data_IF_813722324878
#
_entry.id   IF_813722324878
#
_cell.length_a   1.000
_cell.length_b   1.000
_cell.length_c   1.000
_cell.angle_alpha   90.00
_cell.angle_beta   90.00
_cell.angle_gamma   90.00
#
_symmetry.space_group_name_H-M   'P 1'
#
loop_
_entity.id
_entity.type
_entity.pdbx_description
1 polymer ?
#
# COMPACT_ATOMS: atom_id res chain seq x y z
N UNK A 1 3.82 17.55 -30.27
CA UNK A 1 4.12 18.40 -28.76
C UNK A 1 3.34 19.17 -27.88
N UNK A 2 1.93 19.57 -28.65
CA UNK A 2 0.13 20.18 -28.33
C UNK A 2 -0.29 18.62 -27.07
N UNK A 3 -0.58 17.77 -27.88
CA UNK A 3 -1.09 16.54 -27.19
C UNK A 3 -0.30 16.53 -25.10
N UNK A 4 1.18 16.30 -25.60
CA UNK A 4 2.35 15.81 -24.94
C UNK A 4 1.68 17.20 -23.37
N UNK A 5 2.04 18.05 -24.20
CA UNK A 5 1.62 19.48 -23.36
C UNK A 5 0.44 19.87 -22.40
N UNK A 6 -0.57 19.13 -23.29
CA UNK A 6 -2.13 19.67 -22.70
C UNK A 6 -2.55 18.33 -21.69
N UNK A 7 -1.49 17.30 -21.79
CA UNK A 7 -1.86 15.85 -21.01
C UNK A 7 -1.00 16.21 -19.71
N UNK A 8 -0.07 16.75 -19.57
CA UNK A 8 1.01 17.30 -18.30
C UNK A 8 -0.02 18.67 -17.54
N UNK A 9 -0.37 19.53 -18.35
CA UNK A 9 -0.63 20.82 -17.69
C UNK A 9 -2.08 21.00 -17.43
N UNK A 10 -2.90 19.94 -18.11
CA UNK A 10 -4.25 20.07 -17.82
C UNK A 10 -4.71 21.44 -18.60
N UNK A 11 -6.50 21.60 -18.41
CA UNK A 11 -6.81 22.76 -19.45
C UNK A 11 -5.86 24.22 -19.08
N UNK A 12 -5.15 24.55 -17.66
CA UNK A 12 -4.64 25.40 -17.87
C UNK A 12 -3.36 25.47 -19.22
N UNK A 13 -3.14 24.67 -19.69
CA UNK A 13 -1.91 24.22 -19.92
C UNK A 13 -1.60 24.99 -21.16
N UNK A 14 -2.93 25.34 -22.02
CA UNK A 14 -2.73 26.42 -23.29
C UNK A 14 -2.14 27.88 -23.47
N UNK A 15 -1.98 28.84 -21.84
CA UNK A 15 -1.70 29.41 -21.92
C UNK A 15 0.10 29.72 -21.87
N UNK A 16 0.52 28.58 -20.59
CA UNK A 16 1.80 28.25 -20.82
C UNK A 16 2.61 27.55 -21.95
N UNK A 17 2.33 26.50 -22.29
CA UNK A 17 2.23 26.09 -23.50
C UNK A 17 2.79 27.17 -24.83
N UNK A 18 1.69 27.98 -25.06
CA UNK A 18 1.56 29.48 -26.06
C UNK A 18 2.78 30.28 -25.53
N UNK A 19 3.27 30.56 -24.11
CA UNK A 19 4.64 31.46 -23.99
C UNK A 19 5.88 30.68 -24.00
N UNK A 20 5.95 29.49 -23.83
CA UNK A 20 6.91 28.69 -23.96
C UNK A 20 6.98 28.38 -25.87
N UNK A 21 6.00 28.72 -26.45
CA UNK A 21 6.10 28.69 -27.81
C UNK A 21 6.65 30.14 -28.44
N UNK A 22 6.24 31.04 -27.81
CA UNK A 22 6.39 32.43 -28.18
C UNK A 22 7.64 32.65 -28.09
N UNK A 23 8.73 32.05 -26.62
CA UNK A 23 9.61 32.13 -26.20
C UNK A 23 10.78 31.57 -27.10
N UNK A 24 10.32 30.57 -27.65
CA UNK A 24 11.34 29.53 -28.24
C UNK A 24 11.25 29.97 -30.07
N UNK A 25 10.09 30.50 -30.38
CA UNK A 25 9.85 30.81 -32.12
C UNK A 25 11.32 32.45 -31.66
N UNK A 26 11.18 33.01 -30.92
CA UNK A 26 11.98 34.03 -30.61
C UNK A 26 13.20 33.67 -30.66
N UNK A 27 13.82 32.28 -30.36
CA UNK A 27 15.14 32.33 -30.55
C UNK A 27 15.80 31.26 -31.47
N UNK A 28 14.60 30.21 -31.77
CA UNK A 28 14.70 29.27 -32.78
C UNK A 28 14.31 29.84 -33.94
N UNK A 29 15.17 29.73 -35.08
CA UNK A 29 14.82 30.38 -36.56
C UNK A 29 14.61 29.37 -37.40
N UNK A 30 15.29 28.28 -37.41
CA UNK A 30 15.60 27.28 -38.42
C UNK A 30 14.72 26.02 -38.09
N UNK A 31 14.45 25.25 -39.12
CA UNK A 31 13.49 24.08 -38.94
C UNK A 31 13.76 23.01 -37.87
N UNK A 32 15.94 22.78 -38.39
CA UNK A 32 16.14 21.58 -37.93
C UNK A 32 16.75 22.12 -36.30
N UNK A 33 17.00 23.27 -35.84
CA UNK A 33 17.38 23.87 -34.39
C UNK A 33 15.78 23.38 -33.93
N UNK A 34 14.85 23.75 -34.63
CA UNK A 34 13.57 23.37 -33.96
C UNK A 34 13.11 21.99 -33.31
N UNK A 35 13.43 21.46 -34.16
CA UNK A 35 13.22 19.92 -34.05
C UNK A 35 14.16 19.35 -33.02
N UNK A 36 15.61 19.68 -32.93
CA UNK A 36 16.54 19.62 -32.16
C UNK A 36 16.10 19.86 -30.59
N UNK A 37 15.12 20.89 -30.72
CA UNK A 37 14.58 21.45 -29.03
C UNK A 37 13.47 20.71 -28.91
N UNK A 38 12.29 20.38 -29.82
CA UNK A 38 11.30 19.62 -29.21
C UNK A 38 12.04 18.17 -29.15
N UNK A 39 13.20 17.34 -29.11
CA UNK A 39 13.53 16.37 -29.37
C UNK A 39 14.20 16.16 -27.60
N UNK A 40 14.94 17.74 -27.42
CA UNK A 40 15.45 17.79 -25.63
C UNK A 40 14.53 17.97 -24.51
N UNK A 41 13.38 19.00 -25.25
CA UNK A 41 12.23 18.68 -24.16
C UNK A 41 12.06 17.60 -24.23
N UNK A 42 11.35 17.19 -25.64
CA UNK A 42 10.80 15.50 -25.32
C UNK A 42 10.86 14.81 -24.50
N UNK A 43 12.58 14.82 -24.04
CA UNK A 43 13.53 13.71 -23.46
C UNK A 43 13.70 14.91 -22.15
N UNK A 44 13.33 15.97 -21.96
CA UNK A 44 13.53 16.25 -20.44
C UNK A 44 11.89 16.16 -19.61
N UNK A 45 11.36 16.36 -20.71
CA UNK A 45 9.32 15.62 -20.10
C UNK A 45 9.63 14.03 -20.13
N UNK A 46 9.93 14.01 -20.48
CA UNK A 46 9.93 12.01 -20.44
C UNK A 46 11.02 11.38 -18.71
N UNK A 47 11.59 12.57 -18.67
CA UNK A 47 12.85 12.36 -17.74
C UNK A 47 11.69 12.52 -16.55
N UNK A 48 11.33 13.77 -16.77
CA UNK A 48 10.65 14.40 -15.38
C UNK A 48 9.53 13.78 -15.39
N UNK A 49 8.56 12.85 -15.72
CA UNK A 49 7.36 12.12 -15.92
C UNK A 49 8.10 10.91 -15.12
N UNK A 50 9.20 10.12 -15.49
CA UNK A 50 9.81 9.21 -14.85
C UNK A 50 10.22 9.24 -13.73
N UNK A 51 10.92 10.37 -13.47
CA UNK A 51 11.16 10.50 -11.65
C UNK A 51 9.95 10.93 -11.17
N UNK A 52 9.03 11.18 -11.70
CA UNK A 52 7.48 11.83 -10.82
C UNK A 52 6.94 10.18 -10.30
N UNK A 53 6.98 9.56 -11.43
CA UNK A 53 6.08 7.91 -11.27
C UNK A 53 7.35 7.46 -10.33
N UNK A 54 8.59 7.15 -10.08
CA UNK A 54 9.60 6.85 -9.22
C UNK A 54 9.40 7.48 -7.68
N UNK A 55 8.92 8.72 -7.85
CA UNK A 55 8.10 9.20 -6.42
C UNK A 55 6.90 8.76 -6.17
N UNK A 56 6.35 8.56 -6.62
CA UNK A 56 4.91 7.85 -6.53
C UNK A 56 5.00 6.51 -5.68
N UNK A 57 5.91 5.57 -6.49
CA UNK A 57 6.03 3.94 -6.56
C UNK A 57 7.27 4.32 -5.13
N UNK A 58 8.03 5.17 -4.56
CA UNK A 58 8.78 5.14 -3.53
C UNK A 58 7.91 5.40 -2.29
N UNK A 59 7.34 6.59 -2.53
CA UNK A 59 5.66 6.69 -1.62
C UNK A 59 4.94 5.55 -1.02
N UNK A 60 4.54 5.05 -2.45
CA UNK A 60 3.78 3.72 -1.94
C UNK A 60 4.56 2.22 -1.43
N UNK A 61 5.67 2.45 -1.57
CA UNK A 61 6.79 1.10 -0.72
C UNK A 61 6.65 1.72 0.46
N UNK A 62 7.16 3.00 0.67
CA UNK A 62 7.28 3.57 2.24
C UNK A 62 5.84 3.54 2.89
N UNK A 63 4.67 3.80 2.46
CA UNK A 63 3.61 3.23 3.10
C UNK A 63 3.24 2.04 3.14
N UNK A 64 3.30 0.87 2.65
CA UNK A 64 3.24 -0.27 2.72
C UNK A 64 4.56 -0.95 3.71
N UNK A 65 5.69 -0.16 3.46
CA UNK A 65 6.91 -0.73 4.78
C UNK A 65 6.94 -0.10 6.05
N UNK A 66 6.49 1.22 6.29
CA UNK A 66 5.78 1.55 7.16
C UNK A 66 4.32 1.56 8.08
N UNK A 67 3.88 0.40 7.32
CA UNK A 67 2.45 0.06 8.18
C UNK A 67 2.72 -0.93 9.35
N UNK A 68 2.08 0.20 10.17
CA UNK A 68 1.82 0.27 11.77
C UNK A 68 2.34 -0.88 12.53
N UNK A 69 3.10 -1.35 13.13
CA UNK A 69 3.85 -2.62 13.92
C UNK A 69 2.24 -3.06 14.73
N UNK A 70 1.66 -2.25 15.01
CA UNK A 70 -0.09 -2.95 15.42
C UNK A 70 -0.60 -3.79 14.37
N UNK A 71 -0.56 -3.04 12.99
CA UNK A 71 -1.15 -4.15 11.71
C UNK A 71 -0.64 -4.95 11.53
N UNK A 72 1.06 -5.37 11.64
CA UNK A 72 1.81 -6.79 11.23
C UNK A 72 1.14 -7.54 12.99
N UNK A 73 0.93 -6.74 13.94
CA UNK A 73 1.00 -7.76 14.91
C UNK A 73 -0.28 -8.14 15.66
N UNK A 74 -1.39 -7.52 14.45
CA UNK A 74 -3.09 -8.18 15.30
C UNK A 74 -3.75 -9.55 14.70
N UNK A 75 -2.88 -10.31 14.17
CA UNK A 75 -3.08 -11.55 14.09
C UNK A 75 -2.66 -12.43 15.22
N UNK A 76 -1.17 -12.11 15.91
CA UNK A 76 -1.19 -12.64 17.12
C UNK A 76 -1.45 -12.05 18.41
N UNK A 77 -1.85 -10.66 17.88
CA UNK A 77 -2.93 -10.03 19.82
C UNK A 77 -4.07 -10.51 19.53
N UNK A 78 -4.59 -11.08 18.57
CA UNK A 78 -6.40 -11.79 18.82
C UNK A 78 -5.99 -13.08 18.74
N UNK A 79 -5.15 -13.56 18.63
CA UNK A 79 -4.55 -15.49 19.10
C UNK A 79 -4.39 -14.64 20.57
N UNK A 80 -3.77 -13.69 21.12
CA UNK A 80 -3.29 -13.92 22.73
C UNK A 80 -4.42 -14.04 23.63
N UNK A 81 -5.32 -12.52 23.32
CA UNK A 81 -6.30 -11.90 23.23
C UNK A 81 -7.22 -13.72 23.71
N UNK A 82 -7.95 -14.34 22.53
CA UNK A 82 -8.70 -15.33 22.81
C UNK A 82 -8.21 -16.71 23.61
N UNK A 83 -7.17 -16.60 23.90
CA UNK A 83 -6.49 -17.19 24.69
C UNK A 83 -6.89 -17.25 26.76
N UNK A 84 -6.45 -15.96 27.01
CA UNK A 84 -6.31 -15.04 27.67
C UNK A 84 -8.06 -14.56 28.26
N UNK A 85 -9.19 -14.62 27.30
CA UNK A 85 -10.48 -14.95 28.03
C UNK A 85 -10.82 -16.24 28.09
N UNK A 86 -10.01 -17.29 27.31
CA UNK A 86 -10.57 -18.52 27.61
C UNK A 86 -9.67 -19.13 29.32
N UNK A 87 -8.93 -18.67 29.54
CA UNK A 87 -8.26 -18.96 31.08
C UNK A 87 -8.93 -18.20 32.40
N UNK A 88 -9.45 -16.80 31.46
CA UNK A 88 -10.41 -16.16 32.55
C UNK A 88 -11.97 -16.99 32.69
N UNK A 89 -12.35 -17.25 31.70
CA UNK A 89 -13.55 -17.89 31.92
C UNK A 89 -13.28 -19.41 32.35
N UNK A 90 -12.33 -20.07 32.57
CA UNK A 90 -11.70 -21.19 33.33
C UNK A 90 -11.95 -20.64 34.82
N UNK A 91 -11.39 -19.91 35.07
CA UNK A 91 -11.20 -18.91 36.45
C UNK A 91 -12.86 -18.72 36.73
N UNK A 92 -13.85 -18.43 36.14
CA UNK A 92 -15.16 -18.12 36.40
C UNK A 92 -15.56 -19.32 36.94
N UNK A 93 -15.67 -20.45 35.95
CA UNK A 93 -16.49 -21.54 35.90
C UNK A 93 -15.81 -22.33 37.12
N UNK A 94 -14.72 -22.04 37.47
CA UNK A 94 -14.17 -22.77 39.02
C UNK A 94 -14.37 -21.97 40.05
N UNK A 95 -15.53 -20.89 40.25
CA UNK A 95 -16.49 -20.14 41.08
C UNK A 95 -15.51 -19.58 41.71
N UNK A 96 -14.46 -18.48 41.35
CA UNK A 96 -13.72 -17.57 41.51
C UNK A 96 -14.79 -16.13 41.76
N UNK A 97 -15.40 -16.23 40.36
CA UNK A 97 -16.67 -15.18 40.76
C UNK A 97 -18.04 -15.95 40.62
N UNK A 98 -19.09 -15.72 41.33
CA UNK A 98 -20.75 -16.00 40.82
C UNK A 98 -21.39 -15.34 39.45
N UNK A 99 -20.46 -15.90 38.43
CA UNK A 99 -21.14 -15.03 36.97
C UNK A 99 -21.20 -16.41 36.27
N UNK A 100 -22.57 -17.05 35.65
CA UNK A 100 -22.78 -18.49 35.02
C UNK A 100 -22.83 -17.56 33.55
N UNK A 101 -21.69 -17.95 32.73
CA UNK A 101 -21.61 -17.63 31.24
C UNK A 101 -22.64 -18.53 30.71
N UNK A 102 -23.17 -18.21 29.58
CA UNK A 102 -24.06 -19.29 28.39
C UNK A 102 -23.31 -20.40 28.36
N UNK A 103 -24.11 -21.02 27.54
CA UNK A 103 -23.16 -22.31 26.95
C UNK A 103 -23.02 -21.59 25.39
N UNK A 104 -24.15 -21.20 25.10
CA UNK A 104 -24.02 -19.90 23.34
C UNK A 104 -22.52 -19.37 23.44
N UNK A 105 -22.27 -18.62 24.30
CA UNK A 105 -20.80 -17.52 24.52
C UNK A 105 -19.94 -18.52 24.79
N UNK A 106 -20.13 -20.05 25.20
CA UNK A 106 -19.07 -20.82 25.63
C UNK A 106 -18.41 -21.40 24.15
N UNK A 107 -19.62 -21.65 23.62
CA UNK A 107 -19.76 -22.78 22.42
C UNK A 107 -19.03 -21.77 21.09
N UNK A 108 -19.83 -20.29 21.15
CA UNK A 108 -19.36 -19.51 20.52
C UNK A 108 -17.56 -19.46 20.50
N UNK A 109 -16.87 -18.85 21.84
CA UNK A 109 -15.45 -18.53 22.09
C UNK A 109 -14.49 -20.05 21.43
N UNK A 110 -15.29 -21.20 22.21
CA UNK A 110 -14.02 -22.73 21.18
C UNK A 110 -14.62 -22.26 19.90
N UNK A 111 -15.37 -22.20 19.09
CA UNK A 111 -15.38 -21.86 17.67
C UNK A 111 -14.44 -20.77 17.01
N UNK A 112 -14.71 -20.14 17.65
CA UNK A 112 -13.62 -18.84 17.28
C UNK A 112 -12.08 -19.13 17.44
N UNK A 113 -11.83 -19.19 18.50
CA UNK A 113 -10.35 -20.22 19.08
C UNK A 113 -9.72 -21.17 18.62
N UNK A 114 -10.93 -22.30 17.74
CA UNK A 114 -9.95 -23.30 16.98
C UNK A 114 -9.92 -23.06 15.29
N UNK A 115 -10.58 -21.84 15.07
CA UNK A 115 -10.77 -21.40 13.61
C UNK A 115 -9.57 -20.92 13.45
N UNK A 116 -9.03 -19.49 14.64
CA UNK A 116 -8.20 -18.52 14.67
C UNK A 116 -6.92 -19.30 14.75
N UNK A 117 -6.62 -20.33 15.96
CA UNK A 117 -5.75 -21.08 15.93
C UNK A 117 -4.91 -21.60 14.24
N UNK A 118 -6.13 -22.89 13.94
CA UNK A 118 -6.03 -23.06 12.74
C UNK A 118 -5.68 -21.66 11.48
N UNK A 119 -6.41 -21.13 11.76
CA UNK A 119 -5.72 -20.09 10.33
C UNK A 119 -4.58 -19.53 10.64
N UNK A 120 -4.08 -19.24 11.87
CA UNK A 120 -2.95 -18.44 11.90
C UNK A 120 -1.69 -19.00 11.69
N UNK A 121 -1.74 -20.67 12.73
CA UNK A 121 -0.57 -21.88 12.63
C UNK A 121 -0.47 -22.12 11.12
N UNK A 122 -1.67 -22.82 10.46
CA UNK A 122 -1.82 -23.00 9.15
C UNK A 122 -1.53 -22.13 8.12
N UNK A 123 -1.59 -21.02 8.32
CA UNK A 123 -1.18 -19.94 7.17
C UNK A 123 0.63 -19.69 7.68
N UNK A 124 1.27 -19.50 8.45
CA UNK A 124 2.38 -19.97 8.83
C UNK A 124 3.32 -20.98 8.00
N UNK A 125 2.79 -21.86 8.01
CA UNK A 125 3.14 -23.62 8.11
C UNK A 125 3.24 -23.57 6.53
N UNK A 126 2.02 -22.75 5.58
CA UNK A 126 2.18 -22.51 4.35
C UNK A 126 2.82 -21.76 3.97
N UNK A 127 3.39 -20.07 4.63
CA UNK A 127 4.18 -19.37 4.36
C UNK A 127 5.99 -20.05 4.25
N UNK A 128 5.92 -21.06 5.24
CA UNK A 128 7.21 -21.55 5.44
C UNK A 128 7.63 -22.64 4.16
N UNK A 129 6.76 -23.60 4.08
CA UNK A 129 6.67 -24.10 3.11
C UNK A 129 6.59 -23.83 1.55
N UNK A 130 6.22 -23.12 1.13
CA UNK A 130 6.88 -22.05 0.24
C UNK A 130 8.16 -21.60 -0.15
N UNK A 131 8.42 -20.56 1.21
CA UNK A 131 10.15 -20.56 1.42
C UNK A 131 10.62 -21.51 1.20
N UNK A 132 10.80 -22.55 1.52
CA UNK A 132 11.65 -23.92 1.21
C UNK A 132 11.38 -24.57 -0.18
N UNK A 133 10.38 -24.68 -1.11
CA UNK A 133 10.27 -24.77 -2.06
C UNK A 133 10.66 -23.95 -3.05
N UNK A 134 10.97 -22.55 -3.01
CA UNK A 134 11.09 -21.62 -4.07
C UNK A 134 12.91 -21.50 -3.84
N UNK A 135 13.44 -22.20 -2.98
CA UNK A 135 14.76 -22.23 -2.49
C UNK A 135 15.85 -23.31 -3.29
#
# INVERSE_FOLDING_TARGET
MKDILAKIFGGAAVGVAQKLGSVVDKFVHTKEEKAAFEKEMTEIFINAEAKQQENVTERWKVDLQHGNKLTRSVRPLVLIFLIVSTVLLIFVDAGFINFTVDNEWKELLKLLLMTTVAAYFGGRSYEKGQKIKTK
#
